data_IF_680222122976
#
_entry.id   IF_680222122976
#
_cell.length_a   1.000
_cell.length_b   1.000
_cell.length_c   1.000
_cell.angle_alpha   90.00
_cell.angle_beta   90.00
_cell.angle_gamma   90.00
#
_symmetry.space_group_name_H-M   'P 1'
#
loop_
_entity.id
_entity.type
_entity.pdbx_description
1 polymer ?
#
# COMPACT_ATOMS: atom_id res chain seq x y z
N UNK A 1 -16.17 19.00 -14.56
CA UNK A 1 -17.15 17.78 -14.55
C UNK A 1 -16.96 17.99 -12.72
N UNK A 2 -18.07 17.46 -12.17
CA UNK A 2 -17.67 16.75 -10.42
C UNK A 2 -17.13 15.48 -10.84
N UNK A 3 -15.94 15.46 -9.30
CA UNK A 3 -14.96 14.20 -9.08
C UNK A 3 -16.05 13.67 -8.49
N UNK A 4 -15.77 11.89 -9.09
CA UNK A 4 -16.18 10.74 -8.86
C UNK A 4 -15.33 10.70 -7.79
N UNK A 5 -15.90 10.79 -6.15
CA UNK A 5 -15.83 10.52 -4.85
C UNK A 5 -15.45 9.06 -4.98
N UNK A 6 -16.64 8.24 -5.65
CA UNK A 6 -17.26 7.05 -5.32
C UNK A 6 -16.32 6.29 -6.16
N UNK A 7 -15.89 6.42 -7.02
CA UNK A 7 -14.51 5.99 -8.05
C UNK A 7 -13.19 5.98 -7.40
N UNK A 8 -12.80 7.04 -6.72
CA UNK A 8 -11.78 7.38 -5.95
C UNK A 8 -12.00 6.45 -4.17
N UNK A 9 -12.96 6.37 -3.79
CA UNK A 9 -13.23 5.11 -2.65
C UNK A 9 -13.04 3.38 -3.17
N UNK A 10 -13.67 3.34 -4.31
CA UNK A 10 -13.20 2.11 -4.50
C UNK A 10 -11.96 1.54 -5.34
N UNK A 11 -11.15 2.66 -5.63
CA UNK A 11 -9.82 1.99 -6.31
C UNK A 11 -8.64 2.14 -4.61
N UNK A 12 -9.05 2.96 -3.79
CA UNK A 12 -8.38 3.14 -2.73
C UNK A 12 -8.58 2.12 -1.82
N UNK A 13 -9.94 1.15 -1.83
CA UNK A 13 -10.77 0.20 -1.31
C UNK A 13 -9.71 -0.83 -1.97
N UNK A 14 -9.56 -1.36 -3.36
CA UNK A 14 -8.84 -1.64 -4.16
C UNK A 14 -7.23 -2.20 -3.56
N UNK A 15 -6.46 -0.66 -3.93
CA UNK A 15 -5.34 -0.62 -3.20
C UNK A 15 -5.15 -1.19 -1.93
N UNK A 16 -5.79 -0.71 -0.90
CA UNK A 16 -6.04 -1.36 0.37
C UNK A 16 -6.18 -2.81 0.63
N UNK A 17 -6.82 -3.74 -0.47
CA UNK A 17 -7.00 -4.70 -0.15
C UNK A 17 -5.55 -5.49 -1.05
N UNK A 18 -4.94 -5.36 -2.07
CA UNK A 18 -3.73 -5.30 -2.74
C UNK A 18 -2.74 -5.20 -1.97
N UNK A 19 -2.62 -4.32 -0.70
CA UNK A 19 -1.49 -4.16 0.63
C UNK A 19 -1.85 -5.51 1.67
N UNK A 20 -3.44 -5.46 1.80
CA UNK A 20 -3.56 -7.19 2.69
C UNK A 20 -2.69 -8.18 1.83
N UNK A 21 -3.22 -8.35 0.70
CA UNK A 21 -2.40 -9.52 0.26
C UNK A 21 -1.27 -9.37 0.01
N UNK A 22 -0.12 -8.39 0.04
CA UNK A 22 1.49 -7.85 -0.08
C UNK A 22 1.83 -8.80 1.51
N UNK A 23 0.65 -8.08 2.84
CA UNK A 23 1.45 -8.38 4.26
C UNK A 23 0.79 -10.19 4.17
N UNK A 24 0.14 -10.59 3.67
CA UNK A 24 -0.02 -11.90 4.10
C UNK A 24 1.22 -12.60 3.06
N UNK A 25 1.19 -12.37 1.85
CA UNK A 25 2.32 -13.23 0.92
C UNK A 25 3.64 -12.87 1.94
N UNK A 26 4.25 -11.33 2.43
CA UNK A 26 4.89 -11.18 3.36
C UNK A 26 5.70 -12.35 4.36
N UNK A 27 4.22 -12.96 4.78
CA UNK A 27 4.59 -13.69 5.82
C UNK A 27 4.44 -15.20 5.26
N UNK A 28 3.83 -15.17 4.36
CA UNK A 28 4.14 -17.11 3.77
C UNK A 28 5.80 -16.95 3.06
N UNK A 29 5.89 -16.09 2.61
CA UNK A 29 7.56 -15.76 1.92
C UNK A 29 8.49 -15.94 3.07
N UNK A 30 8.18 -15.43 4.36
CA UNK A 30 9.19 -15.65 5.99
C UNK A 30 8.72 -16.90 6.02
N UNK A 31 7.41 -18.05 5.60
CA UNK A 31 7.53 -19.55 6.02
C UNK A 31 8.66 -19.87 5.47
N UNK A 32 8.12 -20.14 4.02
CA UNK A 32 8.52 -20.61 2.87
C UNK A 32 10.41 -20.75 3.13
N UNK A 33 11.06 -19.39 3.10
CA UNK A 33 12.47 -19.31 3.46
C UNK A 33 13.03 -19.95 4.71
N UNK A 34 11.98 -20.14 5.65
CA UNK A 34 12.46 -21.46 7.23
C UNK A 34 12.40 -22.11 7.01
N UNK A 35 11.24 -23.11 5.77
CA UNK A 35 11.30 -24.37 5.00
C UNK A 35 12.64 -24.40 4.81
N UNK A 36 13.18 -24.21 3.65
CA UNK A 36 14.48 -24.11 2.57
C UNK A 36 13.42 -24.64 1.39
N UNK A 37 11.90 -23.81 1.31
CA UNK A 37 11.25 -24.26 -0.06
C UNK A 37 11.36 -23.27 -1.10
N UNK A 38 12.57 -23.43 -1.55
CA UNK A 38 12.69 -22.37 -2.53
C UNK A 38 11.72 -22.35 -3.82
N UNK A 39 11.04 -23.30 -4.10
CA UNK A 39 10.11 -23.28 -5.68
C UNK A 39 9.03 -22.42 -4.68
N UNK A 40 8.89 -22.34 -3.94
CA UNK A 40 7.14 -22.04 -2.76
C UNK A 40 7.58 -20.15 -2.84
N UNK A 41 9.21 -20.02 -2.20
CA UNK A 41 9.28 -19.16 -2.01
C UNK A 41 9.58 -18.23 -3.70
N UNK A 42 10.32 -18.40 -4.46
CA UNK A 42 9.84 -18.09 -5.65
C UNK A 42 8.86 -17.73 -6.76
N UNK A 43 7.43 -18.50 -6.44
CA UNK A 43 6.44 -18.29 -6.36
C UNK A 43 5.81 -16.93 -5.82
N UNK A 44 6.17 -17.04 -4.66
CA UNK A 44 5.00 -16.23 -3.22
C UNK A 44 5.97 -14.79 -3.91
N UNK A 45 7.46 -14.55 -4.00
CA UNK A 45 7.57 -13.85 -4.73
C UNK A 45 7.27 -12.81 -5.94
N UNK A 46 6.80 -13.41 -7.16
CA UNK A 46 5.83 -13.77 -8.01
C UNK A 46 4.77 -12.86 -7.49
N UNK A 47 3.69 -13.50 -6.72
CA UNK A 47 2.55 -13.14 -6.72
C UNK A 47 2.71 -11.75 -6.25
N UNK A 48 3.79 -11.78 -4.92
CA UNK A 48 3.93 -10.17 -4.30
C UNK A 48 4.16 -9.20 -5.44
N UNK A 49 5.00 -9.42 -6.36
CA UNK A 49 5.42 -8.48 -7.23
C UNK A 49 3.90 -8.10 -7.93
N UNK A 50 3.36 -8.93 -8.28
CA UNK A 50 1.69 -8.94 -8.91
C UNK A 50 0.98 -7.50 -7.81
N UNK A 51 0.88 -7.62 -6.66
CA UNK A 51 0.22 -7.21 -6.19
C UNK A 51 0.77 -5.98 -5.62
N UNK A 52 1.99 -5.59 -5.81
CA UNK A 52 2.85 -4.18 -5.58
C UNK A 52 2.24 -3.17 -7.33
N UNK A 53 2.48 -4.05 -8.33
CA UNK A 53 1.65 -3.53 -9.67
C UNK A 53 0.51 -3.07 -9.56
N UNK A 54 -0.61 -3.71 -8.72
CA UNK A 54 -2.10 -3.69 -8.51
C UNK A 54 -2.13 -2.40 -7.39
N UNK A 55 -1.12 -2.12 -6.80
CA UNK A 55 -1.31 -1.20 -5.83
C UNK A 55 -0.56 -0.13 -6.81
N UNK A 56 0.30 0.13 -7.20
CA UNK A 56 0.78 1.25 -8.52
C UNK A 56 -0.33 1.43 -9.34
N UNK A 57 -0.91 0.60 -9.90
CA UNK A 57 -1.84 1.04 -11.11
C UNK A 57 -2.76 1.60 -10.57
N UNK A 58 -3.42 1.45 -9.44
CA UNK A 58 -4.99 1.89 -8.26
C UNK A 58 -4.47 3.58 -8.32
N UNK A 59 -2.96 3.47 -7.53
CA UNK A 59 -2.35 5.09 -7.78
C UNK A 59 -2.64 5.88 -8.71
N UNK A 60 -2.41 5.31 -10.13
CA UNK A 60 -1.90 5.76 -11.24
C UNK A 60 -3.61 6.36 -11.42
N UNK A 61 -4.48 5.59 -11.54
CA UNK A 61 -6.08 5.37 -12.01
C UNK A 61 -6.38 6.99 -10.76
N UNK A 62 -6.02 6.81 -9.75
CA UNK A 62 -6.63 8.10 -8.80
C UNK A 62 -5.90 9.41 -9.65
N UNK A 63 -4.52 9.31 -9.76
CA UNK A 63 -3.99 10.45 -10.16
C UNK A 63 -4.28 11.06 -12.03
N UNK A 64 -4.86 10.34 -12.49
CA UNK A 64 -5.58 10.03 -14.14
C UNK A 64 -6.63 11.00 -14.04
N UNK A 65 -7.62 11.06 -12.87
CA UNK A 65 -8.97 11.59 -12.20
C UNK A 65 -8.73 12.54 -12.30
N UNK A 66 -7.25 12.91 -11.10
CA UNK A 66 -7.07 14.50 -11.18
C UNK A 66 -6.97 15.34 -12.36
N UNK A 67 -6.09 14.87 -13.46
CA UNK A 67 -5.63 15.29 -14.60
C UNK A 67 -6.85 16.14 -15.54
N UNK A 68 -7.70 15.48 -15.14
CA UNK A 68 -9.24 15.75 -15.65
C UNK A 68 -10.21 17.54 -15.89
N UNK A 69 -9.47 17.58 -14.98
CA UNK A 69 -9.75 19.50 -14.43
C UNK A 69 -9.15 19.95 -13.82
N UNK A 70 -8.92 21.06 -13.72
CA UNK A 70 -7.47 22.22 -13.13
C UNK A 70 -7.95 22.21 -11.49
N UNK A 71 -9.55 22.66 -11.29
CA UNK A 71 -9.89 22.26 -9.78
C UNK A 71 -10.07 20.63 -9.15
N UNK A 72 -10.54 19.94 -10.06
CA UNK A 72 -10.79 18.65 -9.55
C UNK A 72 -9.08 17.98 -9.30
N UNK A 73 -8.13 18.37 -9.79
CA UNK A 73 -6.89 18.04 -9.95
C UNK A 73 -5.97 18.46 -8.10
N UNK A 74 -6.85 20.40 -7.87
CA UNK A 74 -6.46 20.25 -6.66
C UNK A 74 -7.17 19.90 -5.19
N UNK A 75 -8.17 19.24 -5.78
CA UNK A 75 -9.06 18.50 -4.42
C UNK A 75 -8.65 17.18 -4.16
N UNK A 76 -8.73 16.16 -5.73
CA UNK A 76 -7.71 14.90 -5.27
C UNK A 76 -6.45 14.97 -4.50
N UNK A 77 -5.74 15.90 -4.96
CA UNK A 77 -4.03 16.42 -4.16
C UNK A 77 -4.56 16.45 -2.90
N UNK A 78 -5.12 16.87 -2.46
CA UNK A 78 -5.98 17.57 -0.89
C UNK A 78 -6.35 16.21 -0.23
N UNK A 79 -6.97 15.69 -0.97
CA UNK A 79 -7.14 14.52 -0.70
C UNK A 79 -6.36 13.23 -0.48
N UNK A 80 -5.59 13.12 -1.32
CA UNK A 80 -4.47 11.77 -1.32
C UNK A 80 -3.44 12.79 -0.33
N UNK A 81 -2.78 13.94 -0.08
CA UNK A 81 -2.08 14.07 0.78
C UNK A 81 -1.96 14.74 2.13
N UNK A 82 -3.36 15.23 2.68
CA UNK A 82 -3.84 15.82 3.77
C UNK A 82 -3.68 14.44 4.92
N UNK A 83 -2.98 14.82 5.74
CA UNK A 83 -2.64 13.94 7.02
C UNK A 83 -3.93 13.10 7.21
N UNK A 84 -3.92 11.48 6.74
CA UNK A 84 -5.07 11.04 7.30
C UNK A 84 -5.50 10.78 8.70
N UNK A 85 -4.63 10.81 9.31
CA UNK A 85 -5.25 11.20 11.28
C UNK A 85 -5.42 12.08 11.67
N UNK A 86 -6.37 13.08 11.11
CA UNK A 86 -6.51 14.61 11.64
C UNK A 86 -8.01 14.29 12.27
N UNK A 87 -8.40 14.72 13.16
CA UNK A 87 -9.54 14.23 13.53
C UNK A 87 -10.67 15.27 13.01
N UNK A 88 -11.49 14.11 12.50
CA UNK A 88 -12.85 13.74 12.19
C UNK A 88 -12.52 14.30 10.73
N UNK A 89 -12.12 14.26 9.10
CA UNK A 89 -12.03 15.20 8.09
C UNK A 89 -14.02 15.29 7.81
N UNK A 90 -14.02 16.59 7.79
CA UNK A 90 -15.63 17.40 7.59
C UNK A 90 -15.62 16.80 5.67
N UNK A 91 -17.04 16.28 5.55
CA UNK A 91 -17.28 15.51 4.17
C UNK A 91 -18.20 14.70 4.01
N UNK A 92 -18.67 14.34 2.91
CA UNK A 92 -19.45 13.20 2.32
C UNK A 92 -19.03 11.86 2.84
N UNK A 93 -19.91 11.19 2.53
CA UNK A 93 -19.86 9.51 3.33
C UNK A 93 -18.49 8.78 2.57
N UNK A 94 -18.43 8.98 1.35
CA UNK A 94 -17.37 8.77 0.52
C UNK A 94 -15.70 9.19 0.97
N UNK A 95 -15.75 10.74 1.06
CA UNK A 95 -14.52 11.33 1.75
C UNK A 95 -14.23 10.52 3.19
N UNK A 96 -15.25 10.41 3.89
CA UNK A 96 -14.99 10.02 5.27
C UNK A 96 -13.97 8.80 4.79
N UNK A 97 -15.07 7.85 3.77
CA UNK A 97 -14.61 6.56 3.95
C UNK A 97 -13.05 6.47 3.21
N UNK A 98 -12.74 7.42 2.55
CA UNK A 98 -11.32 7.36 1.85
C UNK A 98 -10.42 7.64 3.00
N UNK A 99 -10.51 8.69 4.05
CA UNK A 99 -9.68 9.01 4.94
C UNK A 99 -9.51 7.43 5.89
N UNK A 100 -11.02 6.99 6.60
CA UNK A 100 -10.96 5.79 6.83
C UNK A 100 -10.32 4.79 6.38
N UNK A 101 -9.56 4.46 4.95
CA UNK A 101 -8.99 3.62 4.04
C UNK A 101 -7.66 4.30 4.06
N UNK A 102 -7.24 5.52 4.14
CA UNK A 102 -5.86 5.92 4.35
C UNK A 102 -5.22 5.91 5.39
N UNK A 103 -5.90 5.83 6.49
CA UNK A 103 -5.51 5.23 7.78
C UNK A 103 -4.86 3.96 7.66
N UNK A 104 -5.77 3.40 7.44
CA UNK A 104 -5.45 1.83 7.54
C UNK A 104 -4.56 1.25 6.49
N UNK A 105 -4.64 1.94 5.57
CA UNK A 105 -3.37 1.67 4.54
C UNK A 105 -2.07 2.04 5.05
N UNK A 106 -2.33 3.23 5.80
CA UNK A 106 -0.88 3.71 6.46
C UNK A 106 -0.66 2.87 7.63
N UNK A 107 -1.23 2.08 8.23
CA UNK A 107 -0.82 1.20 9.49
C UNK A 107 -0.74 0.05 9.01
N UNK A 108 -1.19 -0.17 8.07
CA UNK A 108 -0.75 -1.64 7.67
C UNK A 108 0.48 -1.60 6.62
N UNK A 109 0.87 -0.82 6.10
CA UNK A 109 2.30 -0.34 5.51
C UNK A 109 3.06 -0.34 6.28
N UNK A 110 2.97 0.65 7.28
CA UNK A 110 4.30 0.10 8.60
C UNK A 110 4.57 -0.89 8.79
N UNK A 111 3.54 -1.88 9.17
CA UNK A 111 3.50 -3.39 9.52
C UNK A 111 4.20 -4.31 7.92
N UNK A 112 4.01 -4.22 7.06
CA UNK A 112 4.46 -4.36 6.09
C UNK A 112 6.53 -4.57 5.77
N UNK A 113 6.13 -3.04 6.43
CA UNK A 113 8.30 -2.50 6.07
C UNK A 113 8.64 -3.18 7.17
N UNK A 114 7.95 -3.38 8.55
CA UNK A 114 8.58 -3.98 9.66
C UNK A 114 9.00 -5.74 9.39
N UNK A 115 8.29 -6.37 8.84
CA UNK A 115 8.18 -7.68 8.08
C UNK A 115 9.14 -7.64 7.18
N UNK A 116 8.86 -7.11 6.13
CA UNK A 116 10.12 -6.76 5.10
C UNK A 116 11.46 -6.80 5.85
N UNK A 117 11.84 -5.66 7.01
CA UNK A 117 13.34 -5.85 7.48
C UNK A 117 13.52 -6.89 8.58
N UNK A 118 12.51 -7.42 9.11
CA UNK A 118 13.20 -8.76 9.70
C UNK A 118 13.18 -9.87 8.24
N UNK A 119 12.57 -10.03 7.36
CA UNK A 119 12.53 -11.22 6.52
C UNK A 119 14.03 -10.78 5.91
N UNK A 120 14.39 -9.76 5.80
CA UNK A 120 15.60 -9.28 4.87
C UNK A 120 17.09 -9.28 5.83
N UNK A 121 16.56 -9.13 7.09
CA UNK A 121 17.59 -9.42 7.71
C UNK A 121 17.81 -11.00 7.94
N UNK A 122 16.96 -11.70 8.23
CA UNK A 122 17.32 -13.19 8.63
C UNK A 122 17.99 -13.71 7.21
N UNK A 123 17.38 -13.69 5.86
CA UNK A 123 17.82 -13.96 4.62
C UNK A 123 19.30 -13.45 4.03
N UNK A 124 19.43 -12.14 4.35
CA UNK A 124 20.72 -11.11 4.09
C UNK A 124 21.71 -11.54 5.03
N UNK A 125 21.72 -11.82 6.19
CA UNK A 125 23.11 -11.50 7.08
C UNK A 125 23.52 -10.58 7.23
N UNK A 126 24.72 -10.32 7.31
CA UNK A 126 25.49 -9.04 7.30
C UNK A 126 25.80 -8.27 5.65
N UNK A 127 25.32 -8.69 4.83
CA UNK A 127 24.62 -8.25 3.44
C UNK A 127 23.09 -8.02 3.38
N UNK A 128 22.57 -7.89 4.82
CA UNK A 128 21.02 -7.16 4.99
C UNK A 128 20.87 -5.89 4.19
N UNK A 129 19.85 -5.12 3.36
CA UNK A 129 19.74 -4.35 3.03
C UNK A 129 19.37 -3.11 4.15
N UNK A 130 18.94 -3.53 5.30
CA UNK A 130 18.69 -2.95 6.66
C UNK A 130 20.08 -3.00 7.60
N UNK A 131 20.86 -3.64 7.22
CA UNK A 131 22.54 -4.07 8.14
C UNK A 131 23.36 -2.99 8.32
N UNK A 132 23.25 -1.77 7.62
CA UNK A 132 23.92 -0.32 7.91
C UNK A 132 23.07 0.63 8.58
N UNK A 133 22.01 0.21 9.13
CA UNK A 133 21.40 1.76 9.55
C UNK A 133 21.37 2.01 11.14
N UNK A 134 21.76 0.41 11.70
CA UNK A 134 22.09 0.94 13.11
C UNK A 134 23.82 0.64 13.54
N UNK A 135 24.23 1.59 12.98
CA UNK A 135 25.74 1.19 13.14
C UNK A 135 26.00 2.42 13.63
#
# INVERSE_FOLDING_TARGET
MRLDLEQIMILLQRRYHSLQEIGKLTSEIQEAVSRRDEVSTSLLLDMRAEEIENTERCQQEIWLMAEKGQEEAGMVRQLMTSDPAAARPPGSFEEQKIYEIRRKSRTLLKEIQERDRMLNRRVGGDKSFYGKTDR
#
